data_IF_881916864210
#
_entry.id   IF_881916864210
#
_cell.length_a   1.000
_cell.length_b   1.000
_cell.length_c   1.000
_cell.angle_alpha   90.00
_cell.angle_beta   90.00
_cell.angle_gamma   90.00
#
_symmetry.space_group_name_H-M   'P 1'
#
loop_
_entity.id
_entity.type
_entity.pdbx_description
1 polymer ?
#
# COMPACT_ATOMS: atom_id res chain seq x y z
N UNK A 1 42.59 28.39 12.92
CA UNK A 1 41.50 27.38 13.03
C UNK A 1 40.35 28.33 13.30
N UNK A 2 39.01 27.71 11.95
CA UNK A 2 37.75 28.70 12.06
C UNK A 2 36.71 27.84 13.27
N UNK A 3 37.06 29.05 14.32
CA UNK A 3 35.85 28.41 15.51
C UNK A 3 34.58 28.77 14.81
N UNK A 4 33.74 27.82 12.97
CA UNK A 4 32.90 28.05 12.88
C UNK A 4 32.01 27.35 12.99
N UNK A 5 30.90 27.48 13.84
CA UNK A 5 29.65 26.63 14.51
C UNK A 5 29.01 25.68 13.63
N UNK A 6 28.92 24.38 13.96
CA UNK A 6 28.48 23.17 13.23
C UNK A 6 27.36 23.62 12.60
N UNK A 7 26.76 23.19 11.50
CA UNK A 7 25.62 23.00 10.86
C UNK A 7 24.30 22.02 11.10
N UNK A 8 23.45 22.11 11.47
CA UNK A 8 22.48 21.05 11.31
C UNK A 8 21.74 20.95 9.98
N UNK A 9 21.77 19.62 9.72
CA UNK A 9 21.70 18.65 8.04
C UNK A 9 20.50 18.21 8.95
N UNK A 10 18.98 17.99 8.13
CA UNK A 10 18.10 16.69 8.37
C UNK A 10 18.42 15.88 7.49
N UNK A 11 19.10 14.67 7.98
CA UNK A 11 18.89 13.60 7.03
C UNK A 11 17.82 12.98 6.90
N UNK A 12 16.82 13.04 7.07
CA UNK A 12 14.89 12.74 6.64
C UNK A 12 14.11 14.01 6.97
N UNK A 13 13.61 14.42 5.82
CA UNK A 13 12.65 15.28 6.13
C UNK A 13 11.40 15.21 6.81
N UNK A 14 11.00 13.47 6.51
CA UNK A 14 9.47 13.00 6.91
C UNK A 14 9.41 12.68 8.15
N UNK A 15 8.86 13.72 8.75
CA UNK A 15 7.70 13.06 10.03
C UNK A 15 6.46 12.14 9.83
N UNK A 16 6.47 11.25 9.58
CA UNK A 16 5.08 10.19 8.98
C UNK A 16 4.33 9.50 10.26
N UNK A 17 3.75 9.24 11.08
CA UNK A 17 3.71 8.63 12.08
C UNK A 17 1.97 8.08 11.13
N UNK A 18 1.77 6.84 10.39
CA UNK A 18 0.91 6.73 9.70
C UNK A 18 -0.33 5.70 11.10
N UNK A 19 0.41 5.25 11.41
CA UNK A 19 -0.03 3.87 12.82
C UNK A 19 0.30 3.83 13.83
N UNK A 20 -0.21 3.32 14.88
CA UNK A 20 0.41 3.75 16.35
C UNK A 20 1.56 2.30 16.60
N UNK A 21 2.67 2.73 16.72
CA UNK A 21 3.73 1.97 17.15
C UNK A 21 5.34 2.95 17.47
N UNK A 22 5.99 3.22 16.40
CA UNK A 22 7.08 4.54 16.81
C UNK A 22 7.22 5.43 15.52
N UNK A 23 7.57 6.23 15.99
CA UNK A 23 8.23 7.69 14.95
C UNK A 23 9.66 7.63 14.90
N UNK A 24 11.00 7.05 14.06
CA UNK A 24 11.90 7.66 14.17
C UNK A 24 12.38 8.60 13.28
N UNK A 25 13.51 9.56 14.04
CA UNK A 25 13.76 10.87 12.81
C UNK A 25 15.17 10.65 13.60
N UNK A 26 15.89 10.54 11.93
CA UNK A 26 17.60 10.90 11.67
C UNK A 26 17.66 12.29 11.71
N UNK A 27 18.93 12.80 12.60
CA UNK A 27 19.43 14.17 12.45
C UNK A 27 20.72 13.98 11.95
N UNK A 28 21.02 15.08 11.00
CA UNK A 28 22.43 14.93 10.78
C UNK A 28 23.18 16.76 10.92
N UNK A 29 24.27 16.48 11.40
CA UNK A 29 25.40 17.84 11.02
C UNK A 29 26.40 17.40 11.06
N UNK A 30 27.04 18.59 10.47
CA UNK A 30 28.21 18.65 9.74
C UNK A 30 29.09 20.23 9.92
N UNK A 31 30.15 20.16 10.45
CA UNK A 31 31.35 20.92 10.84
C UNK A 31 31.98 21.17 9.22
N UNK A 32 32.14 22.71 9.23
CA UNK A 32 32.75 23.12 8.18
C UNK A 32 33.86 22.72 7.84
N UNK A 33 34.65 22.29 8.76
CA UNK A 33 36.02 21.45 8.50
C UNK A 33 36.22 20.42 8.51
N UNK A 34 34.94 19.87 8.57
CA UNK A 34 34.74 17.61 8.37
C UNK A 34 35.17 17.18 9.79
N UNK A 35 35.13 17.81 10.92
CA UNK A 35 35.58 17.06 12.34
C UNK A 35 34.76 16.23 12.95
N UNK A 36 34.44 15.62 13.70
CA UNK A 36 33.43 15.38 14.30
C UNK A 36 32.92 16.12 15.68
N UNK A 37 31.31 16.32 15.55
CA UNK A 37 30.76 16.67 16.31
C UNK A 37 29.87 16.43 17.49
N UNK A 38 29.98 16.50 18.85
CA UNK A 38 28.85 16.00 19.41
C UNK A 38 27.50 16.29 19.98
N UNK A 39 26.98 15.93 19.66
CA UNK A 39 25.20 16.00 19.72
C UNK A 39 24.69 16.16 21.42
N UNK A 40 24.04 17.00 21.72
CA UNK A 40 23.22 17.01 23.11
C UNK A 40 21.94 17.36 22.36
N UNK A 41 21.19 16.20 22.57
CA UNK A 41 19.29 16.53 22.83
C UNK A 41 18.92 16.61 23.87
N UNK A 42 18.32 17.84 24.56
CA UNK A 42 17.50 17.88 25.70
C UNK A 42 16.12 17.41 25.37
N UNK A 43 14.86 16.94 25.46
CA UNK A 43 13.79 16.29 25.87
C UNK A 43 13.20 17.33 26.26
N UNK A 44 12.55 18.09 25.75
CA UNK A 44 11.73 19.62 25.86
C UNK A 44 10.29 19.32 26.91
N UNK A 45 10.13 17.84 27.56
CA UNK A 45 9.72 17.44 28.20
C UNK A 45 8.61 15.95 28.37
N UNK A 46 8.96 15.39 27.29
CA UNK A 46 8.39 13.94 26.67
C UNK A 46 8.52 12.73 27.27
N UNK A 47 7.79 11.86 28.47
CA UNK A 47 9.00 10.87 28.72
C UNK A 47 9.23 9.67 27.40
N UNK A 48 9.03 9.85 26.50
CA UNK A 48 8.20 9.10 25.08
C UNK A 48 9.86 9.29 23.95
N UNK A 49 10.53 9.81 24.17
CA UNK A 49 11.53 10.39 23.80
C UNK A 49 12.66 9.30 23.92
N UNK A 50 13.29 9.08 23.29
CA UNK A 50 15.07 8.53 23.31
C UNK A 50 15.82 8.63 22.18
N UNK A 51 17.35 9.29 22.58
CA UNK A 51 18.02 9.65 21.56
C UNK A 51 18.95 8.29 22.19
N UNK A 52 19.32 8.03 20.90
CA UNK A 52 20.56 7.17 20.48
C UNK A 52 22.05 7.74 20.22
N UNK A 53 22.86 6.79 20.57
CA UNK A 53 23.99 7.68 20.50
C UNK A 53 25.02 7.90 18.80
N UNK A 54 24.26 7.25 18.18
CA UNK A 54 24.60 7.69 16.70
C UNK A 54 23.51 8.81 15.93
N UNK A 55 22.77 9.59 17.13
CA UNK A 55 21.84 10.58 16.63
C UNK A 55 20.55 10.25 15.91
N UNK A 56 19.72 9.00 15.96
CA UNK A 56 18.54 8.80 15.76
C UNK A 56 18.03 9.03 17.31
N UNK A 57 16.51 9.89 16.76
CA UNK A 57 15.35 10.27 17.70
C UNK A 57 14.65 8.56 17.49
N UNK A 58 14.04 8.26 18.46
CA UNK A 58 12.89 7.25 18.56
C UNK A 58 11.42 8.15 19.80
N UNK A 59 10.19 8.10 18.81
CA UNK A 59 9.30 8.96 19.54
C UNK A 59 8.26 7.96 19.64
N UNK A 60 7.83 7.66 20.90
CA UNK A 60 6.39 6.68 20.97
C UNK A 60 5.37 7.44 21.69
N UNK A 61 4.95 8.45 21.07
CA UNK A 61 3.59 9.62 21.40
C UNK A 61 2.60 10.00 20.10
N UNK A 62 1.69 10.41 20.66
CA UNK A 62 0.73 10.70 20.35
C UNK A 62 0.27 12.06 20.33
N UNK A 63 1.36 12.75 21.05
CA UNK A 63 1.18 14.53 21.53
C UNK A 63 2.05 15.29 20.83
N UNK A 64 1.98 16.41 20.12
CA UNK A 64 3.30 17.41 19.80
C UNK A 64 4.34 17.45 20.73
N UNK A 65 5.48 16.68 20.42
CA UNK A 65 6.56 17.63 21.06
C UNK A 65 7.74 18.02 20.27
N UNK A 66 8.56 19.34 21.24
CA UNK A 66 9.32 20.01 20.81
C UNK A 66 10.69 19.52 21.49
N UNK A 67 11.69 19.48 20.34
CA UNK A 67 13.05 18.76 20.87
C UNK A 67 14.36 20.26 20.54
N UNK A 68 14.62 20.73 21.69
CA UNK A 68 16.06 21.33 21.40
C UNK A 68 17.06 20.39 21.50
N UNK A 69 18.18 20.81 20.15
CA UNK A 69 18.99 19.65 20.06
C UNK A 69 20.10 21.02 19.62
N UNK A 70 21.75 20.75 20.75
CA UNK A 70 22.25 21.57 20.22
C UNK A 70 23.87 20.24 19.77
N UNK A 71 24.74 20.94 18.83
CA UNK A 71 25.56 19.81 18.34
C UNK A 71 26.62 21.28 18.49
N UNK A 72 28.02 20.71 19.37
CA UNK A 72 29.37 21.37 19.21
C UNK A 72 30.24 21.06 18.58
N UNK A 73 31.45 21.14 17.75
CA UNK A 73 32.89 20.95 17.76
C UNK A 73 33.76 20.33 18.69
N UNK A 74 35.21 20.48 18.38
CA UNK A 74 35.79 19.98 19.23
C UNK A 74 36.68 20.94 19.48
N UNK A 75 36.37 22.39 19.21
CA UNK A 75 36.78 23.65 19.21
C UNK A 75 35.67 24.73 20.73
N UNK A 76 34.31 23.54 20.84
CA UNK A 76 33.57 24.18 21.36
C UNK A 76 32.51 25.60 20.74
N UNK A 77 32.59 25.42 19.54
CA UNK A 77 31.43 26.10 18.77
C UNK A 77 30.24 25.60 18.36
N UNK A 78 29.14 26.13 18.97
CA UNK A 78 28.04 25.22 19.22
C UNK A 78 26.90 26.05 18.50
N UNK A 79 25.92 25.12 17.70
CA UNK A 79 24.42 25.46 17.20
C UNK A 79 23.87 24.68 17.91
N UNK A 80 22.22 25.76 17.80
CA UNK A 80 21.31 25.48 18.50
C UNK A 80 19.79 24.93 17.27
N UNK A 81 19.46 24.36 17.45
CA UNK A 81 18.17 23.79 16.78
C UNK A 81 16.71 23.36 17.33
N UNK A 82 15.77 23.86 17.29
CA UNK A 82 14.45 23.18 17.48
C UNK A 82 13.39 22.40 17.15
N UNK A 83 12.92 21.69 17.03
CA UNK A 83 12.27 20.77 15.97
C UNK A 83 10.74 20.47 16.41
N UNK A 84 10.12 20.35 15.45
CA UNK A 84 8.71 20.05 15.95
C UNK A 84 8.29 18.95 15.50
N UNK A 85 7.76 18.00 16.47
CA UNK A 85 7.01 16.33 16.31
C UNK A 85 6.35 16.21 16.23
N UNK A 86 4.82 16.21 15.04
CA UNK A 86 3.64 15.99 15.04
C UNK A 86 3.25 14.69 15.12
N UNK A 87 2.04 13.84 15.36
CA UNK A 87 0.87 12.68 15.01
C UNK A 87 0.23 13.34 14.26
N UNK A 88 0.22 12.80 12.83
CA UNK A 88 -0.57 13.06 11.86
C UNK A 88 -1.96 11.61 11.72
N UNK A 89 -2.82 11.76 12.35
CA UNK A 89 -3.58 10.51 12.37
C UNK A 89 -4.18 10.77 10.86
N UNK A 90 -4.22 9.06 10.54
CA UNK A 90 -4.32 8.77 9.07
C UNK A 90 -6.35 9.26 8.82
N UNK A 91 -6.57 10.07 8.27
CA UNK A 91 -8.03 10.39 7.88
C UNK A 91 -8.99 10.26 7.02
N UNK A 92 -7.95 9.19 5.82
CA UNK A 92 -9.10 8.38 5.34
C UNK A 92 -9.86 7.51 5.77
N UNK A 93 -11.11 7.66 5.51
CA UNK A 93 -12.31 7.15 6.24
C UNK A 93 -12.40 5.50 4.85
N UNK A 94 -13.43 4.61 5.71
CA UNK A 94 -13.75 3.67 4.85
C UNK A 94 -12.64 2.59 4.28
N UNK A 95 -11.78 2.82 5.65
CA UNK A 95 -10.61 1.47 4.86
C UNK A 95 -9.58 1.84 4.38
N UNK A 96 -9.76 2.93 3.81
CA UNK A 96 -8.61 4.00 2.46
C UNK A 96 -7.20 4.06 4.20
N UNK A 97 -5.95 3.77 3.09
CA UNK A 97 -4.86 4.03 3.39
C UNK A 97 -3.57 5.31 3.23
N UNK A 98 -3.37 5.72 3.71
CA UNK A 98 -2.63 6.83 3.83
C UNK A 98 -1.20 6.53 3.38
N UNK A 99 -1.30 6.77 2.29
CA UNK A 99 0.53 6.77 1.65
C UNK A 99 0.98 8.29 1.05
N UNK A 100 2.24 8.93 1.03
CA UNK A 100 2.98 9.48 0.89
C UNK A 100 2.22 10.44 -0.23
N UNK A 101 2.28 11.97 -0.68
CA UNK A 101 1.57 12.51 -1.56
C UNK A 101 2.88 12.21 -2.70
N UNK A 102 2.48 11.57 -4.12
CA UNK A 102 3.77 11.47 -4.78
C UNK A 102 4.33 12.75 -6.02
N UNK A 103 3.15 13.80 -5.72
CA UNK A 103 3.45 15.42 -6.61
C UNK A 103 3.70 16.34 -5.25
N UNK A 104 3.73 16.16 -4.45
CA UNK A 104 4.28 16.87 -3.58
C UNK A 104 5.56 16.61 -3.06
N UNK A 105 6.90 17.91 -2.37
CA UNK A 105 8.25 17.07 -2.22
C UNK A 105 8.13 16.71 -1.18
N UNK A 106 8.83 15.94 -0.62
CA UNK A 106 9.23 14.56 0.18
C UNK A 106 9.11 15.66 1.50
N UNK A 107 8.60 16.28 2.31
CA UNK A 107 8.88 16.82 3.92
C UNK A 107 8.01 17.98 3.97
N UNK A 108 6.63 17.74 3.30
CA UNK A 108 5.38 18.87 3.39
C UNK A 108 4.37 18.43 4.28
N UNK A 109 4.24 17.16 4.46
CA UNK A 109 3.60 16.31 5.29
C UNK A 109 1.89 16.22 4.53
N UNK A 110 1.96 16.04 3.51
CA UNK A 110 0.65 15.59 2.75
C UNK A 110 0.62 13.82 2.49
N UNK A 111 -0.19 13.40 3.13
CA UNK A 111 -0.66 12.53 2.83
C UNK A 111 -1.97 12.12 1.23
N UNK A 112 -1.95 11.20 0.57
CA UNK A 112 -3.17 10.77 0.37
C UNK A 112 -3.46 9.48 0.29
N UNK A 113 -5.16 9.56 0.22
CA UNK A 113 -5.62 8.14 0.56
C UNK A 113 -5.30 7.23 -0.53
N UNK A 114 -4.97 6.10 -0.85
CA UNK A 114 -5.95 4.65 -1.40
C UNK A 114 -6.62 3.97 -1.23
N UNK A 115 -8.24 4.69 -1.60
CA UNK A 115 -9.12 4.02 -1.77
C UNK A 115 -9.83 3.10 -2.52
N UNK A 116 -10.18 1.83 -1.65
CA UNK A 116 -10.35 0.97 -2.42
C UNK A 116 -11.54 0.30 -2.76
N UNK A 117 -12.82 0.89 -3.53
CA UNK A 117 -14.03 0.50 -3.57
C UNK A 117 -14.63 2.44 -3.29
N UNK A 118 -13.93 3.16 -3.52
CA UNK A 118 -14.31 4.43 -3.05
C UNK A 118 -13.54 5.55 -3.76
N UNK A 119 -14.44 6.78 -3.64
CA UNK A 119 -13.33 8.18 -4.01
C UNK A 119 -13.49 8.87 -3.16
N UNK A 120 -13.07 10.57 -3.68
CA UNK A 120 -12.89 11.56 -2.97
C UNK A 120 -11.67 11.69 -2.53
N UNK A 121 -11.28 12.55 -1.73
CA UNK A 121 -9.96 12.95 -0.98
C UNK A 121 -9.34 12.45 -0.17
N UNK A 122 -10.74 12.00 1.11
CA UNK A 122 -10.45 11.20 1.77
C UNK A 122 -11.39 9.82 1.97
N UNK A 123 -11.53 9.18 0.78
CA UNK A 123 -12.41 8.00 0.28
C UNK A 123 -13.59 7.66 0.88
N UNK A 124 -14.09 9.22 1.47
CA UNK A 124 -15.20 9.51 1.88
C UNK A 124 -16.94 9.11 0.68
N UNK A 125 -16.83 8.83 -0.47
CA UNK A 125 -17.55 8.28 -1.31
C UNK A 125 -17.64 7.27 -1.89
N UNK A 126 -18.55 6.43 -2.02
CA UNK A 126 -18.45 5.25 -2.37
C UNK A 126 -18.43 4.98 -3.82
N UNK A 127 -17.97 4.23 -4.26
CA UNK A 127 -17.61 4.36 -5.98
C UNK A 127 -19.15 3.00 -6.79
N UNK A 128 -19.95 3.56 -7.08
CA UNK A 128 -21.14 2.64 -7.56
C UNK A 128 -20.70 2.36 -9.04
N UNK A 129 -19.89 0.71 -8.79
CA UNK A 129 -19.95 0.19 -9.58
C UNK A 129 -21.02 -0.30 -10.85
N UNK A 130 -22.08 -0.88 -10.32
CA UNK A 130 -23.13 -0.74 -11.58
C UNK A 130 -23.44 0.77 -12.49
N UNK A 131 -22.74 1.97 -12.46
CA UNK A 131 -23.20 3.02 -12.95
C UNK A 131 -22.82 3.22 -14.62
N UNK A 132 -21.80 2.19 -15.07
CA UNK A 132 -21.36 1.60 -16.37
C UNK A 132 -22.06 0.43 -16.54
N UNK A 133 -23.26 0.44 -16.12
CA UNK A 133 -24.52 -1.11 -16.57
C UNK A 133 -23.45 -2.56 -17.09
N UNK A 134 -22.93 -2.31 -16.16
CA UNK A 134 -21.96 -3.86 -16.14
C UNK A 134 -22.20 -4.91 -16.69
N UNK A 135 -23.67 -5.56 -16.15
CA UNK A 135 -24.41 -6.57 -16.33
C UNK A 135 -24.93 -6.43 -18.03
N UNK A 136 -24.92 -7.52 -18.76
CA UNK A 136 -25.63 -7.10 -20.16
C UNK A 136 -26.96 -7.76 -20.12
N UNK A 137 -27.26 -9.19 -19.91
CA UNK A 137 -28.66 -9.76 -19.57
C UNK A 137 -29.12 -9.70 -18.21
N UNK A 138 -29.20 -8.75 -17.04
CA UNK A 138 -29.43 -9.27 -15.60
C UNK A 138 -29.71 -7.98 -14.91
N UNK A 139 -29.69 -8.08 -13.73
CA UNK A 139 -29.83 -6.66 -12.86
C UNK A 139 -28.49 -6.57 -12.07
N UNK A 140 -27.99 -5.36 -11.98
CA UNK A 140 -26.45 -4.99 -11.26
C UNK A 140 -26.92 -4.66 -9.59
N UNK A 141 -26.45 -5.45 -8.57
CA UNK A 141 -26.47 -5.26 -7.49
C UNK A 141 -24.80 -4.89 -6.96
N UNK A 142 -24.60 -3.21 -6.63
CA UNK A 142 -23.82 -2.64 -6.25
C UNK A 142 -23.18 -3.46 -5.15
N UNK A 143 -21.82 -3.15 -4.93
CA UNK A 143 -20.73 -4.15 -3.89
C UNK A 143 -19.70 -2.93 -3.57
N UNK A 144 -19.87 -2.91 -2.34
CA UNK A 144 -17.95 -2.13 -2.01
C UNK A 144 -16.95 -2.99 -2.53
N UNK A 145 -16.23 -2.37 -3.30
CA UNK A 145 -15.30 -2.03 -4.62
C UNK A 145 -15.48 -3.44 -5.61
N UNK A 146 -16.74 -3.32 -6.02
CA UNK A 146 -17.01 -4.66 -7.05
C UNK A 146 -18.41 -4.03 -7.14
N UNK A 147 -19.20 -5.41 -7.98
CA UNK A 147 -20.28 -5.63 -8.80
C UNK A 147 -20.77 -7.13 -8.50
N UNK A 148 -22.41 -7.38 -8.25
CA UNK A 148 -22.63 -8.47 -8.60
C UNK A 148 -23.78 -8.05 -9.73
N UNK A 149 -23.46 -9.13 -10.67
CA UNK A 149 -24.92 -9.57 -11.99
C UNK A 149 -25.61 -10.65 -11.57
N UNK A 150 -26.76 -10.24 -11.23
CA UNK A 150 -28.37 -11.30 -11.14
C UNK A 150 -29.00 -11.60 -12.54
N UNK A 151 -28.20 -12.50 -13.35
CA UNK A 151 -28.78 -13.24 -14.48
C UNK A 151 -30.05 -13.48 -14.72
N UNK A 152 -30.29 -12.76 -15.74
CA UNK A 152 -31.77 -12.69 -16.21
C UNK A 152 -32.02 -14.48 -16.63
N UNK A 153 -33.31 -15.31 -17.03
CA UNK A 153 -32.93 -16.65 -17.36
C UNK A 153 -32.70 -16.56 -18.90
N UNK A 154 -31.81 -17.91 -18.98
CA UNK A 154 -31.21 -17.79 -20.17
C UNK A 154 -29.67 -17.47 -20.36
N UNK A 155 -29.69 -16.64 -19.43
CA UNK A 155 -28.18 -16.13 -19.26
C UNK A 155 -27.21 -16.40 -18.46
N UNK A 156 -26.14 -16.68 -18.47
CA UNK A 156 -25.02 -16.88 -17.40
C UNK A 156 -23.83 -15.65 -17.56
N UNK A 157 -22.62 -16.11 -16.65
CA UNK A 157 -21.13 -15.55 -16.76
C UNK A 157 -21.33 -14.26 -15.33
N UNK A 158 -20.17 -13.97 -15.36
CA UNK A 158 -20.00 -12.70 -14.64
C UNK A 158 -20.96 -11.55 -14.70
N UNK A 159 -21.15 -10.71 -16.21
CA UNK A 159 -21.55 -10.23 -16.94
C UNK A 159 -23.15 -10.32 -17.69
N UNK A 160 -23.41 -11.66 -17.44
CA UNK A 160 -25.29 -12.10 -17.88
C UNK A 160 -24.46 -11.49 -19.58
N UNK A 161 -23.28 -12.23 -20.05
CA UNK A 161 -23.15 -12.03 -21.35
C UNK A 161 -23.27 -13.18 -22.09
N UNK A 162 -23.59 -14.21 -21.47
CA UNK A 162 -23.48 -15.79 -22.53
C UNK A 162 -24.63 -16.52 -22.04
N UNK A 163 -25.17 -16.71 -23.43
CA UNK A 163 -26.67 -17.91 -23.27
C UNK A 163 -26.10 -18.84 -22.55
N UNK A 164 -27.25 -19.33 -21.71
CA UNK A 164 -27.18 -21.09 -21.63
C UNK A 164 -27.01 -22.04 -22.28
N UNK A 165 -27.03 -21.90 -23.71
CA UNK A 165 -26.79 -22.65 -24.52
C UNK A 165 -25.72 -22.88 -25.32
N UNK A 166 -24.67 -21.89 -24.60
CA UNK A 166 -23.00 -21.79 -25.23
C UNK A 166 -22.21 -21.12 -23.74
N UNK A 167 -22.44 -22.44 -23.21
CA UNK A 167 -21.63 -23.13 -22.05
C UNK A 167 -19.85 -22.56 -22.24
N UNK A 168 -19.34 -22.87 -23.18
CA UNK A 168 -18.08 -22.89 -24.03
C UNK A 168 -17.57 -21.55 -24.22
N UNK A 169 -18.14 -20.79 -24.22
CA UNK A 169 -17.64 -19.05 -24.18
C UNK A 169 -17.19 -18.64 -23.00
N UNK A 170 -17.18 -19.46 -22.22
CA UNK A 170 -17.28 -19.25 -20.71
C UNK A 170 -15.62 -19.92 -20.22
N UNK A 171 -15.10 -20.62 -21.43
CA UNK A 171 -13.96 -21.32 -21.61
C UNK A 171 -13.96 -22.43 -19.95
N UNK A 172 -14.59 -23.13 -19.99
CA UNK A 172 -14.93 -24.15 -18.65
C UNK A 172 -14.01 -25.29 -18.61
N UNK A 173 -13.03 -25.69 -19.92
CA UNK A 173 -12.30 -26.76 -19.78
C UNK A 173 -10.75 -25.82 -19.72
N UNK A 174 -9.86 -26.90 -19.18
CA UNK A 174 -8.37 -26.85 -19.09
C UNK A 174 -8.50 -26.47 -20.21
N UNK A 175 -7.10 -25.45 -19.92
CA UNK A 175 -6.45 -24.56 -21.17
C UNK A 175 -6.14 -25.67 -22.12
N UNK A 176 -5.70 -25.14 -23.46
CA UNK A 176 -5.86 -26.11 -24.63
C UNK A 176 -7.19 -27.14 -24.89
N UNK A 177 -7.79 -27.36 -23.86
CA UNK A 177 -8.71 -28.53 -24.22
C UNK A 177 -9.91 -28.34 -24.84
N UNK A 178 -10.20 -29.11 -25.95
CA UNK A 178 -12.09 -28.73 -26.95
C UNK A 178 -13.15 -28.70 -25.82
N UNK A 179 -13.21 -27.80 -26.18
CA UNK A 179 -15.05 -27.79 -25.36
C UNK A 179 -16.42 -27.87 -26.31
N UNK A 180 -16.82 -28.54 -25.99
CA UNK A 180 -18.52 -28.94 -26.89
C UNK A 180 -19.83 -28.37 -26.34
N UNK A 181 -20.56 -27.62 -27.11
CA UNK A 181 -21.96 -27.26 -26.14
C UNK A 181 -22.81 -28.44 -26.26
N UNK A 182 -23.61 -28.66 -25.33
CA UNK A 182 -24.47 -30.18 -25.35
C UNK A 182 -26.02 -28.94 -25.80
N UNK A 183 -27.10 -30.14 -25.89
CA UNK A 183 -28.64 -29.90 -26.44
C UNK A 183 -29.38 -29.30 -25.07
N UNK A 184 -28.99 -29.88 -24.48
CA UNK A 184 -29.66 -29.69 -22.73
C UNK A 184 -29.23 -28.41 -22.27
N UNK A 185 -28.05 -27.74 -23.04
CA UNK A 185 -27.97 -26.29 -22.29
C UNK A 185 -26.46 -26.69 -21.40
N UNK A 186 -25.72 -27.76 -21.28
CA UNK A 186 -24.61 -28.56 -20.83
C UNK A 186 -23.69 -27.94 -21.75
N UNK A 187 -22.48 -29.05 -21.34
CA UNK A 187 -21.06 -28.75 -21.90
C UNK A 187 -20.18 -29.40 -21.63
N UNK A 188 -19.30 -30.06 -22.49
CA UNK A 188 -18.10 -31.42 -22.14
C UNK A 188 -17.22 -30.80 -22.65
N UNK A 189 -15.98 -31.34 -21.88
CA UNK A 189 -14.65 -30.99 -21.97
C UNK A 189 -14.03 -32.36 -22.59
N UNK A 190 -13.28 -32.28 -23.82
CA UNK A 190 -12.25 -33.45 -24.25
C UNK A 190 -11.35 -34.11 -23.69
N UNK A 191 -10.43 -34.33 -23.99
CA UNK A 191 -9.03 -35.18 -23.25
C UNK A 191 -8.28 -34.10 -22.93
N UNK A 192 -7.51 -34.51 -21.89
CA UNK A 192 -6.19 -33.39 -21.01
C UNK A 192 -5.28 -33.54 -22.64
N UNK A 193 -3.98 -32.23 -22.78
CA UNK A 193 -3.41 -32.02 -23.58
C UNK A 193 -1.97 -33.08 -23.22
N UNK A 194 -1.29 -33.45 -24.15
CA UNK A 194 -0.02 -34.41 -24.32
C UNK A 194 0.41 -34.28 -23.22
N UNK A 195 0.51 -34.97 -22.14
CA UNK A 195 1.78 -34.95 -20.58
C UNK A 195 0.92 -34.52 -19.72
N UNK A 196 -0.57 -34.40 -19.49
CA UNK A 196 -1.25 -34.05 -18.73
C UNK A 196 -2.30 -35.38 -18.52
N UNK A 197 -2.81 -35.74 -17.10
CA UNK A 197 -3.79 -36.78 -17.35
C UNK A 197 -5.02 -35.93 -16.35
N UNK A 198 -6.42 -36.51 -16.37
CA UNK A 198 -7.44 -36.03 -16.36
C UNK A 198 -8.20 -36.37 -16.85
N UNK A 199 -9.37 -35.37 -16.42
CA UNK A 199 -10.92 -35.36 -17.18
C UNK A 199 -11.45 -34.07 -17.94
N UNK A 200 -10.10 -33.41 -18.29
CA UNK A 200 -10.31 -32.39 -19.40
C UNK A 200 -10.91 -30.85 -18.81
N UNK A 201 -11.61 -31.16 -17.42
CA UNK A 201 -11.65 -29.71 -16.97
C UNK A 201 -10.61 -29.56 -15.90
N UNK A 202 -10.08 -30.87 -15.64
CA UNK A 202 -8.89 -30.93 -14.91
C UNK A 202 -7.85 -31.44 -15.29
N UNK A 203 -6.61 -30.92 -15.60
CA UNK A 203 -5.41 -31.57 -15.80
C UNK A 203 -4.22 -31.44 -15.33
N UNK A 204 -3.77 -32.65 -15.15
CA UNK A 204 -2.56 -31.79 -13.61
C UNK A 204 -1.28 -32.76 -14.53
N UNK A 205 0.14 -32.66 -14.66
CA UNK A 205 0.84 -32.94 -15.19
C UNK A 205 1.68 -33.95 -14.55
N UNK A 206 1.93 -34.87 -15.29
CA UNK A 206 2.92 -35.89 -14.61
C UNK A 206 3.85 -35.47 -14.12
N UNK A 207 4.22 -35.39 -13.11
CA UNK A 207 5.86 -35.33 -13.25
C UNK A 207 6.54 -37.12 -13.10
N UNK A 208 7.18 -36.32 -14.21
CA UNK A 208 8.44 -37.42 -15.02
C UNK A 208 9.24 -37.79 -13.69
N UNK A 209 8.97 -39.02 -12.94
CA UNK A 209 10.02 -39.72 -12.01
C UNK A 209 10.72 -40.09 -12.86
N UNK A 210 12.07 -39.30 -13.01
CA UNK A 210 13.46 -39.44 -13.25
C UNK A 210 14.03 -40.87 -12.39
N UNK A 211 13.85 -41.96 -13.12
CA UNK A 211 14.40 -43.51 -12.78
C UNK A 211 15.54 -43.20 -13.24
N UNK A 212 16.65 -43.00 -12.31
CA UNK A 212 17.74 -43.66 -11.86
C UNK A 212 18.03 -44.87 -12.76
#
# INVERSE_FOLDING_TARGET
SDNSPPRFTMASNTITKLSDESLTVTLGAEDPEGRPVMFQAAPSSSPNLTLQSNGELTWTGNQPVSINATVADECGASSEQTFHLTTMSCPCENGGSCVPDPDMPRGQGFYTCVCPGYTGALCETELDECQSSPCANGTCTDLVNGYNCTCAEGYIGTRCDVSVNNRCALDPCFPDVSCINLEDGGYSCGRCPEGYVGNGYQCEGELRYFTL
#
